data_IF_768855815645
#
_entry.id   IF_768855815645
#
_cell.length_a   1.000
_cell.length_b   1.000
_cell.length_c   1.000
_cell.angle_alpha   90.00
_cell.angle_beta   90.00
_cell.angle_gamma   90.00
#
_symmetry.space_group_name_H-M   'P 1'
#
loop_
_entity.id
_entity.type
_entity.pdbx_description
1 polymer ?
#
# COMPACT_ATOMS: atom_id res chain seq x y z
N UNK A 1 -17.35 -3.10 15.03
CA UNK A 1 -18.77 -4.09 14.93
C UNK A 1 -17.81 -5.78 15.21
N UNK A 2 -17.76 -6.36 15.58
CA UNK A 2 -17.63 -7.82 15.51
C UNK A 2 -18.20 -8.93 15.01
N UNK A 3 -18.34 -9.65 14.41
CA UNK A 3 -19.50 -11.27 13.64
C UNK A 3 -18.69 -11.86 13.52
N UNK A 4 -19.14 -12.66 13.76
CA UNK A 4 -18.32 -14.47 13.96
C UNK A 4 -19.75 -15.50 13.06
N UNK A 5 -19.29 -15.98 12.00
CA UNK A 5 -19.80 -17.04 11.24
C UNK A 5 -19.53 -18.21 11.12
N UNK A 6 -20.00 -19.35 12.02
CA UNK A 6 -19.76 -20.33 11.49
C UNK A 6 -20.23 -21.09 10.48
N UNK A 7 -19.02 -22.55 9.86
CA UNK A 7 -19.58 -23.10 8.78
C UNK A 7 -19.77 -24.27 9.31
N UNK A 8 -20.98 -24.83 8.64
CA UNK A 8 -21.30 -26.59 8.34
C UNK A 8 -19.80 -27.19 8.68
N UNK A 9 -19.05 -27.40 8.54
CA UNK A 9 -17.62 -28.15 8.64
C UNK A 9 -17.04 -27.94 9.99
N UNK A 10 -17.31 -27.06 10.86
CA UNK A 10 -16.86 -26.94 12.05
C UNK A 10 -15.87 -25.41 11.72
N UNK A 11 -15.60 -25.15 10.46
CA UNK A 11 -14.81 -23.55 11.32
C UNK A 11 -15.61 -22.37 11.44
N UNK A 12 -14.34 -21.60 11.29
CA UNK A 12 -15.82 -19.93 11.52
C UNK A 12 -14.67 -18.98 11.08
N UNK A 13 -15.34 -17.83 10.68
CA UNK A 13 -14.81 -16.41 10.11
C UNK A 13 -15.21 -15.48 10.91
N UNK A 14 -14.29 -14.73 11.90
CA UNK A 14 -14.53 -13.38 12.44
C UNK A 14 -14.07 -12.22 11.52
N UNK A 15 -15.31 -11.47 11.83
CA UNK A 15 -15.27 -10.33 10.94
C UNK A 15 -14.90 -9.32 11.53
N UNK A 16 -13.99 -8.36 11.69
CA UNK A 16 -14.30 -6.78 12.43
C UNK A 16 -14.43 -6.08 11.33
N UNK A 17 -15.30 -4.96 11.85
CA UNK A 17 -15.90 -3.72 11.32
C UNK A 17 -15.04 -2.43 12.16
N UNK A 18 -14.40 -1.96 11.63
CA UNK A 18 -13.36 -0.62 12.21
C UNK A 18 -13.64 0.46 11.54
N UNK A 19 -14.01 1.50 12.33
CA UNK A 19 -14.05 2.73 11.04
C UNK A 19 -13.03 3.45 10.99
N UNK A 20 -12.87 4.02 9.75
CA UNK A 20 -11.28 4.40 9.43
C UNK A 20 -11.62 5.86 9.59
N UNK A 21 -12.09 6.58 9.87
CA UNK A 21 -12.01 7.62 10.66
C UNK A 21 -11.09 7.71 11.96
N UNK A 22 -11.26 6.48 12.41
CA UNK A 22 -10.44 6.29 13.90
C UNK A 22 -9.31 5.51 13.93
N UNK A 23 -9.22 4.73 12.99
CA UNK A 23 -7.77 3.94 12.57
C UNK A 23 -8.04 3.93 10.92
N UNK A 24 -6.50 3.98 10.53
CA UNK A 24 -6.14 4.61 9.19
C UNK A 24 -7.16 5.37 8.47
N UNK A 25 -6.89 6.77 8.36
CA UNK A 25 -7.45 8.03 7.90
C UNK A 25 -7.34 7.85 6.18
N UNK A 26 -8.76 9.05 5.73
CA UNK A 26 -8.45 9.40 4.57
C UNK A 26 -8.30 8.88 3.09
N UNK A 27 -7.31 7.92 3.22
CA UNK A 27 -7.35 7.13 1.82
C UNK A 27 -8.66 6.01 1.26
N UNK A 28 -9.24 5.69 2.72
CA UNK A 28 -10.38 4.57 2.11
C UNK A 28 -11.58 5.55 1.97
N UNK A 29 -11.79 6.72 2.88
CA UNK A 29 -12.83 7.68 1.83
C UNK A 29 -12.67 8.10 0.14
N UNK A 30 -11.56 8.48 0.03
CA UNK A 30 -11.12 8.88 -1.29
C UNK A 30 -11.41 7.45 -2.61
N UNK A 31 -10.37 6.86 -1.70
CA UNK A 31 -10.55 5.10 -2.23
C UNK A 31 -11.86 4.70 -2.92
N UNK A 32 -12.81 5.10 -2.25
CA UNK A 32 -14.76 4.41 -1.77
C UNK A 32 -14.96 5.80 -2.87
N UNK A 33 -14.49 6.94 -3.19
CA UNK A 33 -15.24 7.91 -3.81
C UNK A 33 -14.53 8.10 -5.12
N UNK A 34 -13.61 7.14 -5.17
CA UNK A 34 -12.47 6.90 -6.75
C UNK A 34 -13.31 5.76 -6.98
N UNK A 35 -13.95 4.22 -6.49
CA UNK A 35 -14.61 3.61 -6.93
C UNK A 35 -15.89 4.25 -7.77
N UNK A 36 -16.64 4.97 -7.16
CA UNK A 36 -17.92 6.01 -7.83
C UNK A 36 -17.15 6.51 -9.43
N UNK A 37 -15.88 7.22 -9.30
CA UNK A 37 -15.32 7.45 -10.52
C UNK A 37 -15.85 6.75 -11.72
N UNK A 38 -15.52 5.02 -11.30
CA UNK A 38 -15.88 3.82 -12.30
C UNK A 38 -17.02 3.25 -12.44
N UNK A 39 -18.04 4.36 -11.96
CA UNK A 39 -19.46 3.49 -11.89
C UNK A 39 -20.35 2.82 -13.22
N UNK A 40 -19.75 2.73 -13.99
CA UNK A 40 -19.20 2.79 -15.89
C UNK A 40 -19.08 1.27 -16.07
N UNK A 41 -18.08 1.16 -15.44
CA UNK A 41 -16.80 0.32 -15.41
C UNK A 41 -17.11 -0.99 -13.81
N UNK A 42 -17.26 -2.26 -14.35
CA UNK A 42 -17.69 -3.30 -14.12
C UNK A 42 -16.47 -3.45 -13.07
N UNK A 43 -15.78 -3.25 -12.04
CA UNK A 43 -14.81 -3.46 -10.90
C UNK A 43 -14.78 -4.81 -10.58
N UNK A 44 -13.91 -5.51 -10.73
CA UNK A 44 -13.90 -6.80 -10.83
C UNK A 44 -12.76 -7.05 -9.59
N UNK A 45 -12.54 -7.24 -8.74
CA UNK A 45 -12.23 -7.55 -7.21
C UNK A 45 -11.46 -9.18 -7.79
N UNK A 46 -9.92 -8.92 -7.32
CA UNK A 46 -9.23 -10.52 -7.77
C UNK A 46 -7.76 -10.42 -6.47
N UNK A 47 -7.38 -11.94 -6.06
CA UNK A 47 -6.57 -12.01 -5.07
C UNK A 47 -5.65 -12.62 -6.11
N UNK A 48 -4.29 -11.94 -5.51
CA UNK A 48 -3.01 -12.67 -6.30
C UNK A 48 -1.71 -12.99 -5.83
N UNK A 49 -1.70 -14.50 -5.49
CA UNK A 49 -1.04 -15.15 -4.70
C UNK A 49 0.71 -14.87 -5.53
N UNK A 50 1.57 -14.25 -4.43
CA UNK A 50 3.04 -13.70 -4.67
C UNK A 50 3.70 -14.79 -3.82
N UNK A 51 4.62 -16.44 -4.26
CA UNK A 51 5.17 -17.10 -3.60
C UNK A 51 6.41 -16.38 -3.51
N UNK A 52 7.10 -16.80 -2.33
CA UNK A 52 8.18 -16.35 -1.96
C UNK A 52 9.57 -16.40 -2.90
N UNK A 53 9.31 -17.41 -3.72
CA UNK A 53 10.19 -17.44 -4.78
C UNK A 53 10.45 -16.55 -6.20
N UNK A 54 8.79 -16.25 -6.37
CA UNK A 54 8.78 -14.95 -7.08
C UNK A 54 9.13 -13.81 -6.42
N UNK A 55 8.75 -13.33 -5.61
CA UNK A 55 9.35 -12.66 -4.82
C UNK A 55 10.54 -12.06 -4.53
N UNK A 56 11.73 -13.02 -4.14
CA UNK A 56 13.09 -13.17 -3.90
C UNK A 56 13.60 -12.71 -5.76
N UNK A 57 12.88 -13.33 -6.87
CA UNK A 57 13.20 -13.10 -8.13
C UNK A 57 12.98 -11.85 -8.66
N UNK A 58 11.76 -10.83 -7.71
CA UNK A 58 11.94 -9.54 -7.97
C UNK A 58 12.58 -8.71 -7.52
N UNK A 59 13.19 -9.28 -6.26
CA UNK A 59 14.03 -8.50 -5.41
C UNK A 59 15.51 -8.38 -6.23
N UNK A 60 15.91 -9.73 -7.25
CA UNK A 60 17.06 -9.93 -7.54
C UNK A 60 17.38 -9.24 -8.79
N UNK A 61 16.24 -9.47 -9.67
CA UNK A 61 15.99 -8.95 -11.01
C UNK A 61 16.43 -7.35 -11.07
N UNK A 62 16.44 -6.68 -9.86
CA UNK A 62 16.64 -5.05 -9.29
C UNK A 62 17.99 -4.60 -9.64
N UNK A 63 18.69 -5.68 -9.28
CA UNK A 63 20.36 -4.93 -8.66
C UNK A 63 21.04 -4.71 -9.96
N UNK A 64 20.77 -4.29 -11.24
CA UNK A 64 21.86 -4.47 -12.41
C UNK A 64 21.77 -3.50 -12.56
N UNK A 65 21.49 -2.19 -12.34
CA UNK A 65 21.80 -0.63 -12.67
C UNK A 65 22.12 0.55 -11.89
N UNK A 66 21.86 0.26 -10.67
CA UNK A 66 21.69 1.45 -9.75
C UNK A 66 22.18 1.24 -7.90
N UNK A 67 23.13 0.30 -8.07
CA UNK A 67 23.24 0.26 -6.76
C UNK A 67 25.23 0.26 -6.04
N UNK A 68 25.76 1.28 -5.76
CA UNK A 68 26.83 1.66 -4.91
C UNK A 68 26.33 1.00 -3.39
N UNK A 69 26.48 -0.62 -3.93
CA UNK A 69 27.06 -1.58 -2.13
C UNK A 69 26.21 -0.90 -0.83
N UNK A 70 25.60 -0.75 -1.12
CA UNK A 70 24.72 -0.99 0.66
C UNK A 70 22.86 -1.19 0.78
N UNK A 71 22.28 -0.81 -0.94
CA UNK A 71 21.20 -0.98 -0.60
C UNK A 71 19.92 -1.55 -1.27
N UNK A 72 19.42 -2.81 -0.04
CA UNK A 72 18.59 -4.13 0.06
C UNK A 72 17.31 -3.40 -0.04
N UNK A 73 16.43 -3.93 -1.20
CA UNK A 73 14.85 -3.39 -1.96
C UNK A 73 14.64 -4.55 -0.77
N UNK A 74 13.47 -3.83 -0.09
CA UNK A 74 12.05 -4.45 0.29
C UNK A 74 11.47 -5.08 -0.47
N UNK A 75 11.01 -6.04 -0.13
CA UNK A 75 9.45 -7.10 -0.79
C UNK A 75 8.42 -5.95 -1.20
N UNK A 76 8.03 -5.02 -0.04
CA UNK A 76 7.04 -4.07 -0.77
C UNK A 76 7.69 -2.84 -1.93
N UNK A 77 8.49 -2.50 -1.73
CA UNK A 77 9.43 -2.01 -2.86
C UNK A 77 9.20 -2.68 -3.70
N UNK A 78 9.91 -3.41 -4.12
CA UNK A 78 9.81 -4.70 -5.63
C UNK A 78 8.39 -4.82 -5.88
N UNK A 79 7.61 -5.10 -5.22
CA UNK A 79 6.04 -5.78 -5.40
C UNK A 79 5.41 -4.15 -5.89
N UNK A 80 5.51 -2.99 -5.55
CA UNK A 80 5.07 -2.28 -5.70
C UNK A 80 5.62 -1.46 -7.10
N UNK A 81 6.97 -1.42 -7.63
CA UNK A 81 7.39 -1.13 -8.51
C UNK A 81 6.94 -1.96 -9.55
N UNK A 82 6.54 -3.46 -9.22
CA UNK A 82 6.14 -4.35 -10.65
C UNK A 82 4.38 -4.19 -10.83
N UNK A 83 3.90 -4.01 -9.80
CA UNK A 83 2.48 -3.68 -9.54
C UNK A 83 2.16 -2.27 -10.59
N UNK A 84 2.46 -1.40 -10.54
CA UNK A 84 2.74 -0.49 -11.36
C UNK A 84 3.13 -0.34 -12.36
N UNK A 85 4.18 -0.97 -12.71
CA UNK A 85 4.15 -0.96 -14.35
C UNK A 85 2.80 -2.14 -14.95
N UNK A 86 3.08 -3.51 -14.47
CA UNK A 86 1.89 -4.34 -14.56
C UNK A 86 0.60 -3.76 -14.68
N UNK A 87 0.32 -2.80 -14.31
CA UNK A 87 -0.96 -1.93 -14.01
C UNK A 87 -1.40 -0.85 -15.40
N UNK A 88 0.18 -0.17 -15.63
CA UNK A 88 -0.18 0.34 -16.66
C UNK A 88 -0.09 -0.18 -18.28
N UNK A 89 0.61 -1.54 -18.33
CA UNK A 89 0.84 -2.04 -19.52
C UNK A 89 -0.63 -2.83 -19.43
N UNK A 90 -1.57 -3.24 -18.25
CA UNK A 90 -2.60 -4.02 -18.80
C UNK A 90 -4.39 -3.04 -19.17
N UNK A 91 -3.79 -1.61 -18.62
CA UNK A 91 -4.77 -0.09 -18.77
C UNK A 91 -4.66 -0.47 -20.33
N UNK A 92 -3.43 0.17 -20.92
CA UNK A 92 -2.99 0.36 -22.07
C UNK A 92 -2.78 1.78 -21.78
N UNK A 93 -2.38 2.65 -20.67
CA UNK A 93 -2.57 3.51 -20.55
C UNK A 93 -1.68 4.40 -22.18
N UNK A 94 -1.78 5.71 -22.36
CA UNK A 94 -0.93 6.52 -23.47
C UNK A 94 0.03 6.91 -22.95
N UNK A 95 1.01 6.95 -23.78
CA UNK A 95 2.37 7.12 -23.37
C UNK A 95 2.74 8.16 -22.51
N UNK A 96 1.81 9.40 -22.80
CA UNK A 96 1.71 11.04 -22.34
C UNK A 96 1.19 10.94 -21.31
N UNK A 97 0.79 9.90 -20.62
CA UNK A 97 -0.76 10.38 -19.76
C UNK A 97 -0.43 10.10 -18.40
N UNK A 98 -0.31 10.70 -17.03
CA UNK A 98 0.16 10.91 -15.99
C UNK A 98 -0.43 9.83 -14.83
N UNK A 99 0.51 9.45 -14.34
CA UNK A 99 -0.40 8.18 -13.69
C UNK A 99 0.76 8.57 -12.06
N UNK A 100 -0.09 8.13 -10.90
CA UNK A 100 0.06 8.47 -9.77
C UNK A 100 0.00 6.96 -8.87
N UNK A 101 1.05 6.85 -8.44
CA UNK A 101 1.49 6.04 -7.15
C UNK A 101 1.21 6.74 -5.67
N UNK A 102 -0.11 6.27 -4.62
CA UNK A 102 0.21 6.65 -3.68
C UNK A 102 0.23 5.29 -2.85
N UNK A 103 0.92 5.53 -1.81
CA UNK A 103 1.24 4.05 -0.70
C UNK A 103 1.28 5.20 1.06
N UNK A 104 0.73 4.10 1.50
CA UNK A 104 1.07 4.46 3.00
C UNK A 104 1.98 3.99 3.62
N UNK A 105 3.08 5.19 4.28
CA UNK A 105 4.05 4.88 5.00
C UNK A 105 3.79 4.92 6.22
N UNK A 106 4.90 4.12 7.23
CA UNK A 106 4.23 4.25 8.88
C UNK A 106 5.59 5.37 9.21
N UNK A 107 4.68 6.50 9.38
CA UNK A 107 5.39 7.62 10.29
C UNK A 107 5.76 7.30 11.60
N UNK A 108 5.08 6.17 12.23
CA UNK A 108 5.30 5.98 13.65
C UNK A 108 7.18 5.69 14.44
N UNK A 109 7.24 5.17 13.29
CA UNK A 109 8.99 5.06 13.27
C UNK A 109 9.86 5.87 13.23
N UNK A 110 9.17 6.70 12.46
CA UNK A 110 10.05 8.05 11.76
C UNK A 110 10.31 9.07 12.48
N UNK A 111 9.99 9.38 13.65
CA UNK A 111 9.50 11.09 14.84
C UNK A 111 10.69 10.38 15.22
N UNK A 112 11.39 11.58 15.18
CA UNK A 112 12.81 11.30 16.53
C UNK A 112 12.24 11.23 18.16
N UNK A 113 10.97 11.80 18.37
CA UNK A 113 9.97 11.19 19.63
C UNK A 113 9.18 9.94 18.63
N UNK A 114 9.42 8.83 18.76
CA UNK A 114 8.67 8.11 18.78
C UNK A 114 7.06 7.89 19.44
N UNK A 115 6.36 7.66 18.33
CA UNK A 115 4.83 7.50 18.84
C UNK A 115 4.97 6.59 20.22
N UNK A 116 4.05 6.44 21.32
CA UNK A 116 4.53 5.33 22.08
C UNK A 116 3.46 4.22 21.92
N UNK A 117 4.69 3.10 22.34
CA UNK A 117 3.97 1.57 22.03
C UNK A 117 1.99 1.69 22.52
N UNK A 118 1.15 1.31 22.45
CA UNK A 118 0.24 1.16 22.46
C UNK A 118 -1.01 2.60 21.61
N UNK A 119 -0.65 3.53 21.12
CA UNK A 119 -0.64 4.50 20.69
C UNK A 119 -2.15 4.12 19.66
N UNK A 120 -3.25 4.10 19.69
CA UNK A 120 -4.21 3.99 18.57
C UNK A 120 -4.80 4.89 17.68
N UNK A 121 -4.28 5.80 17.58
CA UNK A 121 -4.53 6.81 16.56
C UNK A 121 -3.74 6.40 15.46
N UNK A 122 -3.49 7.33 14.40
CA UNK A 122 -3.11 7.79 12.66
C UNK A 122 -1.73 7.73 13.45
N UNK A 123 -1.02 6.84 12.50
CA UNK A 123 0.63 7.29 12.72
C UNK A 123 0.82 6.86 11.48
N UNK A 124 0.18 6.93 10.29
CA UNK A 124 1.00 6.71 8.52
C UNK A 124 0.75 8.09 7.96
N UNK A 125 1.51 7.98 6.93
CA UNK A 125 0.99 9.36 5.50
C UNK A 125 1.34 8.63 4.69
N UNK A 126 0.13 9.56 3.99
CA UNK A 126 0.30 8.91 2.25
C UNK A 126 1.00 9.70 1.64
N UNK A 127 2.34 8.86 1.00
CA UNK A 127 2.74 9.44 -0.15
C UNK A 127 2.50 9.17 -1.47
N UNK A 128 3.43 9.78 -2.70
CA UNK A 128 2.81 9.86 -3.54
C UNK A 128 4.08 10.79 -4.64
N UNK A 129 4.21 9.68 -5.61
CA UNK A 129 4.94 10.54 -7.21
C UNK A 129 3.76 10.19 -8.21
N UNK A 130 4.24 11.03 -8.93
CA UNK A 130 3.47 10.95 -10.37
C UNK A 130 4.76 10.58 -11.85
N UNK A 131 4.26 9.76 -12.48
CA UNK A 131 5.25 9.58 -13.72
C UNK A 131 4.60 9.38 -15.09
N UNK A 132 4.68 9.85 -16.19
CA UNK A 132 4.15 9.30 -17.30
C UNK A 132 4.29 7.47 -17.72
N UNK A 133 2.82 7.03 -18.00
CA UNK A 133 3.24 6.24 -18.25
C UNK A 133 4.19 5.16 -19.19
N UNK A 134 4.48 6.18 -20.14
CA UNK A 134 5.79 6.04 -21.43
C UNK A 134 7.00 5.58 -20.78
N UNK A 135 7.09 6.53 -19.68
CA UNK A 135 8.50 6.33 -18.57
C UNK A 135 8.33 5.18 -18.36
N UNK A 136 7.48 4.71 -17.54
CA UNK A 136 7.57 3.39 -16.49
C UNK A 136 7.43 2.64 -17.19
N UNK A 137 7.07 2.06 -17.99
CA UNK A 137 6.80 0.67 -19.07
C UNK A 137 8.01 1.01 -20.58
N UNK A 138 8.31 2.20 -20.62
CA UNK A 138 9.13 2.09 -21.52
C UNK A 138 11.20 2.32 -20.58
N UNK A 139 11.33 2.23 -19.37
CA UNK A 139 12.13 1.59 -18.61
C UNK A 139 12.06 -0.03 -17.54
N UNK A 140 13.51 -0.18 -17.29
CA UNK A 140 13.48 -1.71 -16.66
C UNK A 140 12.70 -1.37 -15.29
N UNK A 141 12.56 -2.60 -15.08
CA UNK A 141 11.44 -2.32 -13.45
C UNK A 141 12.47 -1.84 -12.31
N UNK A 142 13.97 -2.24 -12.55
CA UNK A 142 14.30 -1.15 -11.54
C UNK A 142 14.12 0.44 -11.25
N UNK A 143 14.18 0.72 -12.62
CA UNK A 143 13.59 2.34 -12.30
C UNK A 143 12.20 2.43 -11.81
N UNK A 144 11.25 1.48 -12.09
CA UNK A 144 10.28 1.81 -11.19
C UNK A 144 10.32 1.49 -9.26
N UNK A 145 11.06 0.32 -9.13
CA UNK A 145 11.63 0.01 -7.85
C UNK A 145 12.68 1.16 -7.44
N UNK A 146 13.34 1.83 -7.93
CA UNK A 146 13.98 2.37 -7.60
C UNK A 146 13.62 3.96 -7.15
N UNK A 147 11.99 4.49 -7.56
CA UNK A 147 11.40 5.38 -7.63
C UNK A 147 10.57 4.95 -6.21
N UNK A 148 10.18 4.07 -6.07
CA UNK A 148 9.62 3.84 -5.27
C UNK A 148 10.21 3.93 -3.61
N UNK A 149 11.57 3.38 -3.96
CA UNK A 149 12.52 3.19 -3.00
C UNK A 149 12.91 4.68 -2.38
N UNK A 150 13.19 5.36 -3.01
CA UNK A 150 13.64 6.82 -2.91
C UNK A 150 12.57 7.78 -2.59
N UNK A 151 11.43 7.51 -3.07
CA UNK A 151 9.95 7.95 -2.04
C UNK A 151 10.16 7.65 -0.75
N UNK A 152 10.18 6.13 -0.54
CA UNK A 152 9.96 5.55 0.48
C UNK A 152 11.13 6.36 2.00
N UNK A 153 12.43 6.48 1.31
CA UNK A 153 13.45 6.95 2.24
C UNK A 153 13.04 8.65 2.02
N UNK A 154 12.54 9.48 1.82
CA UNK A 154 11.82 10.98 1.78
C UNK A 154 11.28 10.95 3.06
N UNK A 155 10.65 10.12 3.85
CA UNK A 155 9.76 9.96 4.68
C UNK A 155 10.71 9.93 6.18
N UNK A 156 11.14 11.18 6.28
CA UNK A 156 12.05 11.50 7.35
C UNK A 156 11.08 12.17 8.68
N UNK A 157 11.46 12.56 9.69
CA UNK A 157 10.59 12.74 10.77
C UNK A 157 10.26 14.56 10.24
N UNK A 158 11.52 15.25 10.22
CA UNK A 158 10.90 16.40 8.98
C UNK A 158 9.85 16.54 7.90
N UNK A 159 9.79 15.79 6.88
CA UNK A 159 8.88 15.69 5.93
C UNK A 159 7.42 15.03 6.65
N UNK A 160 7.43 14.56 8.03
CA UNK A 160 6.04 13.82 8.49
C UNK A 160 5.65 15.15 9.14
N UNK A 161 6.33 16.25 9.99
CA UNK A 161 6.46 17.17 10.67
C UNK A 161 5.07 18.20 9.05
N UNK A 162 6.64 18.65 8.17
CA UNK A 162 5.72 19.36 7.35
C UNK A 162 4.74 19.16 6.48
N UNK A 163 4.16 18.10 6.50
CA UNK A 163 3.41 17.39 5.83
C UNK A 163 2.06 17.74 6.95
N UNK A 164 2.20 17.58 8.13
CA UNK A 164 1.20 17.81 9.28
C UNK A 164 0.86 19.24 9.41
N UNK A 165 1.78 20.23 9.05
CA UNK A 165 1.95 21.83 9.10
C UNK A 165 0.68 22.20 7.56
N UNK A 166 1.37 21.01 6.91
CA UNK A 166 0.12 21.27 5.10
C UNK A 166 -1.05 20.93 5.24
N UNK A 167 -1.21 20.01 5.69
CA UNK A 167 -2.24 19.64 5.69
C UNK A 167 -2.99 20.12 6.85
N UNK A 168 -2.81 20.93 7.77
CA UNK A 168 -3.75 21.63 8.65
C UNK A 168 -4.19 22.82 7.54
N UNK A 169 -3.37 23.64 6.66
CA UNK A 169 -2.91 24.41 6.61
C UNK A 169 -4.36 24.33 5.25
N UNK A 170 -4.21 22.94 4.42
CA UNK A 170 -4.67 22.62 3.18
C UNK A 170 -5.66 21.77 3.22
N UNK A 171 -6.91 22.07 3.61
CA UNK A 171 -8.00 20.60 2.79
C UNK A 171 -8.37 20.26 1.88
N UNK A 172 -7.38 20.11 0.66
CA UNK A 172 -7.55 20.04 -0.89
C UNK A 172 -7.31 18.42 -0.43
N UNK A 173 -8.20 17.76 -1.38
CA UNK A 173 -8.08 16.61 -1.70
C UNK A 173 -7.55 16.18 -3.19
N UNK A 174 -6.65 15.75 -3.04
CA UNK A 174 -5.50 14.83 -4.42
C UNK A 174 -6.42 14.00 -5.27
N UNK A 175 -6.39 14.28 -6.36
CA UNK A 175 -7.36 14.02 -7.64
C UNK A 175 -6.99 12.68 -7.62
N UNK A 176 -7.92 11.41 -7.55
CA UNK A 176 -7.47 10.03 -7.87
C UNK A 176 -7.32 9.28 -9.32
N UNK A 177 -7.87 10.13 -10.25
CA UNK A 177 -7.45 9.78 -11.76
C UNK A 177 -6.45 9.05 -11.89
N UNK A 178 -6.37 8.24 -12.10
CA UNK A 178 -5.16 7.56 -12.43
C UNK A 178 -4.34 7.13 -11.56
N UNK A 179 -5.04 6.73 -10.42
CA UNK A 179 -3.80 6.61 -9.42
C UNK A 179 -3.71 5.37 -9.11
N UNK A 180 -2.78 4.62 -8.83
CA UNK A 180 -2.74 3.28 -7.63
C UNK A 180 -2.67 3.76 -6.22
N UNK A 181 -3.59 2.83 -5.89
CA UNK A 181 -3.11 3.36 -4.11
C UNK A 181 -2.93 1.80 -3.93
N UNK A 182 -2.05 1.85 -2.82
CA UNK A 182 -1.27 0.24 -2.11
C UNK A 182 -0.90 0.42 -0.57
N UNK A 183 -1.68 -0.18 -0.01
CA UNK A 183 -1.70 -0.39 1.76
C UNK A 183 -1.33 -1.91 1.88
N UNK A 184 0.23 -1.38 2.87
CA UNK A 184 0.19 -2.83 2.95
C UNK A 184 0.02 -3.71 4.70
N UNK A 185 -0.33 -4.44 4.50
CA UNK A 185 -1.04 -5.08 5.64
C UNK A 185 0.08 -6.15 6.51
N UNK A 186 1.02 -6.60 6.04
CA UNK A 186 2.18 -7.93 6.18
C UNK A 186 2.70 -7.42 7.61
N UNK A 187 2.72 -6.42 8.42
CA UNK A 187 3.04 -6.53 9.75
C UNK A 187 1.79 -6.31 10.98
N UNK A 188 0.35 -7.26 10.32
CA UNK A 188 -0.47 -6.65 11.57
C UNK A 188 -0.43 -8.75 11.77
N UNK A 189 0.15 -8.46 13.30
CA UNK A 189 0.69 -9.73 13.99
C UNK A 189 -1.18 -9.97 14.44
N UNK A 190 -1.45 -11.36 13.75
CA UNK A 190 -2.65 -12.19 14.48
C UNK A 190 -2.35 -13.06 15.41
N UNK A 191 -0.65 -13.92 15.26
CA UNK A 191 -0.28 -14.65 16.27
C UNK A 191 -0.19 -14.83 17.29
N UNK A 192 -0.87 -13.59 17.94
CA UNK A 192 -1.32 -13.59 19.35
C UNK A 192 -2.62 -14.22 19.79
N UNK A 193 -3.41 -14.43 18.83
CA UNK A 193 -4.49 -15.26 19.31
C UNK A 193 -4.44 -16.51 19.60
N UNK A 194 -3.29 -17.41 19.88
CA UNK A 194 -3.68 -18.65 20.42
C UNK A 194 -4.16 -18.98 22.04
N UNK A 195 -5.67 -19.08 21.97
CA UNK A 195 -5.85 -19.95 23.12
C UNK A 195 -6.00 -21.26 22.93
N UNK A 196 -5.91 -22.14 21.80
CA UNK A 196 -5.73 -23.51 21.86
C UNK A 196 -5.79 -23.76 20.51
N UNK A 197 -4.24 -24.51 20.64
CA UNK A 197 -3.73 -25.03 19.08
C UNK A 197 -4.35 -26.04 18.45
N UNK A 198 -4.67 -25.48 17.07
CA UNK A 198 -5.22 -26.86 15.84
C UNK A 198 -5.37 -25.42 15.23
N UNK A 199 -5.78 -24.39 14.63
CA UNK A 199 -6.17 -23.68 13.76
C UNK A 199 -5.02 -22.96 12.47
N UNK A 200 -4.84 -23.25 11.41
CA UNK A 200 -4.81 -22.33 10.71
C UNK A 200 -6.00 -21.15 10.03
N UNK A 201 -4.89 -19.79 10.66
CA UNK A 201 -6.27 -18.62 10.06
C UNK A 201 -5.37 -17.96 8.18
N UNK A 202 -6.27 -17.38 7.77
CA UNK A 202 -6.43 -17.07 6.69
C UNK A 202 -6.89 -15.34 7.24
N UNK A 203 -6.14 -14.37 6.61
CA UNK A 203 -6.82 -13.37 6.96
C UNK A 203 -6.62 -12.40 4.79
N UNK A 204 -8.41 -12.36 5.21
CA UNK A 204 -8.58 -11.70 3.80
C UNK A 204 -9.31 -10.10 4.52
N UNK A 205 -9.19 -9.75 3.49
CA UNK A 205 -10.07 -7.98 2.89
C UNK A 205 -11.20 -8.27 2.30
N UNK A 206 -12.28 -8.02 2.80
CA UNK A 206 -13.50 -7.68 2.13
C UNK A 206 -13.29 -5.84 2.16
N UNK A 207 -13.65 -5.29 0.90
CA UNK A 207 -14.26 -3.78 1.31
C UNK A 207 -15.85 -3.99 0.37
N UNK A 208 -16.38 -3.76 1.69
CA UNK A 208 -17.82 -3.76 0.93
C UNK A 208 -18.26 -2.28 0.93
#
# INVERSE_FOLDING_TARGET
MEVVTFFKCGGFVLGLGMSHNVFDGVAASEFLNSCKLYDDEKLVYRSFLFESQNLEKLKTMEIEEYINDNNKVTTFQALTGFLRKSRCEALGFKPDQRVKLLFAADGQSRFILPIPIGYCGNGIVLIGLVTSSGKLVGNPLSHSVGLVKKLAELVTDGFMRSTIDYLEMNQTHPSLRATLLITSWSRLTLHKLDSDGANRFSLDRSVY
#
